data_IF_970047443677
#
_entry.id   IF_970047443677
#
_cell.length_a   1.000
_cell.length_b   1.000
_cell.length_c   1.000
_cell.angle_alpha   90.00
_cell.angle_beta   90.00
_cell.angle_gamma   90.00
#
_symmetry.space_group_name_H-M   'P 1'
#
loop_
_entity.id
_entity.type
_entity.pdbx_description
1 polymer ?
#
# COMPACT_ATOMS: atom_id res chain seq x y z
N UNK A 1 -7.73 -8.39 6.50
CA UNK A 1 -7.50 -7.70 5.35
C UNK A 1 -7.78 -7.95 3.69
N UNK A 2 -7.75 -7.11 2.68
CA UNK A 2 -8.46 -6.93 1.20
C UNK A 2 -6.90 -7.18 0.19
N UNK A 3 -7.27 -8.15 -0.50
CA UNK A 3 -5.87 -8.15 -1.41
C UNK A 3 -6.00 -7.25 -2.86
N UNK A 4 -5.31 -6.77 -3.04
CA UNK A 4 -5.47 -6.06 -4.50
C UNK A 4 -5.13 -6.59 -5.70
N UNK A 5 -5.60 -6.62 -6.86
CA UNK A 5 -5.11 -7.42 -8.21
C UNK A 5 -3.64 -6.80 -8.60
N UNK A 6 -3.03 -8.29 -8.30
CA UNK A 6 -1.08 -8.27 -8.50
C UNK A 6 -0.90 -9.29 -8.06
N UNK A 7 0.67 -9.76 -7.60
CA UNK A 7 0.70 -10.39 -7.07
C UNK A 7 0.23 -10.65 -5.14
N UNK A 8 0.02 -9.86 -4.87
CA UNK A 8 -0.72 -9.91 -3.27
C UNK A 8 -2.11 -10.80 -3.68
N UNK A 9 -2.86 -10.36 -4.89
CA UNK A 9 -3.78 -11.27 -4.81
C UNK A 9 -3.90 -13.02 -3.93
N UNK A 10 -2.55 -13.62 -4.63
CA UNK A 10 -2.42 -14.60 -4.31
C UNK A 10 -2.90 -14.66 -2.80
N UNK A 11 -2.47 -14.11 -2.15
CA UNK A 11 -3.07 -14.40 -0.87
C UNK A 11 -4.57 -14.67 -0.30
N UNK A 12 -5.03 -14.60 -1.10
CA UNK A 12 -6.72 -15.12 -1.44
C UNK A 12 -6.60 -16.85 -0.90
N UNK A 13 -5.47 -17.21 -1.83
CA UNK A 13 -5.23 -18.91 -1.49
C UNK A 13 -4.07 -19.03 0.02
N UNK A 14 -3.83 -18.23 0.41
CA UNK A 14 -3.43 -18.60 1.84
C UNK A 14 -3.62 -18.47 2.93
N UNK A 15 -3.80 -18.87 4.04
CA UNK A 15 -4.78 -18.72 5.63
C UNK A 15 -4.16 -17.85 5.89
N UNK A 16 -4.50 -16.25 6.09
CA UNK A 16 -4.18 -15.12 6.01
C UNK A 16 -5.43 -14.15 6.61
N UNK A 17 -6.62 -14.64 6.91
CA UNK A 17 -7.86 -14.19 7.15
C UNK A 17 -7.88 -12.68 5.76
N UNK A 18 -7.82 -13.39 4.12
CA UNK A 18 -8.31 -12.09 3.69
C UNK A 18 -9.60 -12.18 3.62
N UNK A 19 -10.41 -11.18 3.33
CA UNK A 19 -11.80 -11.17 3.18
C UNK A 19 -12.02 -10.96 1.73
N UNK A 20 -11.79 -10.82 0.83
CA UNK A 20 -12.06 -10.63 -0.35
C UNK A 20 -10.93 -9.61 -1.04
N UNK A 21 -11.67 -9.38 -2.57
CA UNK A 21 -11.11 -8.45 -3.01
C UNK A 21 -11.73 -7.74 -3.84
N UNK A 22 -11.18 -6.28 -5.02
CA UNK A 22 -11.93 -5.61 -5.90
C UNK A 22 -11.06 -5.17 -7.01
N UNK A 23 -11.91 -5.03 -8.40
CA UNK A 23 -10.84 -4.65 -9.66
C UNK A 23 -9.80 -3.16 -8.93
N UNK A 24 -8.40 -3.60 -9.95
CA UNK A 24 -8.03 -2.26 -10.12
C UNK A 24 -8.49 -1.12 -10.23
N UNK A 25 -7.73 -0.29 -9.19
CA UNK A 25 -8.57 1.20 -9.06
C UNK A 25 -9.58 1.70 -8.26
N UNK A 26 -10.55 0.45 -7.29
CA UNK A 26 -11.48 -0.03 -6.30
C UNK A 26 -11.10 -0.27 -4.86
N UNK A 27 -9.63 -0.60 -5.09
CA UNK A 27 -9.10 -1.04 -3.93
C UNK A 27 -9.59 0.01 -2.58
N UNK A 28 -10.13 -1.20 -1.72
CA UNK A 28 -11.04 -0.11 -0.61
C UNK A 28 -12.24 0.01 -0.74
N UNK A 29 -12.53 0.33 -1.80
CA UNK A 29 -14.23 1.04 -1.57
C UNK A 29 -15.16 0.22 -1.45
N UNK A 30 -14.97 -1.37 -1.64
CA UNK A 30 -15.69 -1.81 -0.64
C UNK A 30 -15.82 -1.76 0.88
N UNK A 31 -14.70 -1.35 1.60
CA UNK A 31 -14.76 -1.49 2.55
C UNK A 31 -15.43 0.00 3.05
N UNK A 32 -15.44 0.97 2.27
CA UNK A 32 -15.99 2.46 2.21
C UNK A 32 -17.69 2.17 2.57
N UNK A 33 -18.03 0.86 1.70
CA UNK A 33 -19.63 0.74 1.72
C UNK A 33 -19.88 -0.22 3.24
N UNK A 34 -18.90 -1.06 3.11
CA UNK A 34 -19.24 -2.08 4.53
C UNK A 34 -19.14 -1.26 6.23
N UNK A 35 -17.98 -0.40 6.10
CA UNK A 35 -17.63 0.27 6.92
C UNK A 35 -19.08 0.60 8.33
N UNK A 36 -20.31 1.09 7.69
CA UNK A 36 -21.28 1.38 8.80
C UNK A 36 -21.99 0.52 8.88
N UNK A 37 -21.98 -0.92 8.40
CA UNK A 37 -22.80 -2.01 8.67
C UNK A 37 -21.73 -3.15 9.53
N UNK A 38 -20.28 -2.81 9.27
CA UNK A 38 -20.07 -3.72 9.76
C UNK A 38 -19.48 -3.48 11.55
N UNK A 39 -19.13 -4.60 12.59
CA UNK A 39 -18.62 -4.75 14.11
C UNK A 39 -17.27 -4.54 13.90
N UNK A 40 -16.35 -4.60 12.49
CA UNK A 40 -15.12 -4.12 12.37
C UNK A 40 -14.80 -2.58 12.83
N UNK A 41 -14.11 -2.19 13.21
CA UNK A 41 -13.28 -0.69 13.26
C UNK A 41 -12.15 -0.60 12.07
N UNK A 42 -11.83 -1.13 11.55
CA UNK A 42 -10.31 -1.48 11.02
C UNK A 42 -10.40 -2.06 10.02
N UNK A 43 -9.58 -2.07 8.72
CA UNK A 43 -9.40 -2.88 7.57
C UNK A 43 -7.87 -2.91 7.04
N UNK A 44 -6.89 -3.76 6.75
CA UNK A 44 -6.01 -3.50 5.66
C UNK A 44 -6.38 -3.57 4.23
N UNK A 45 -5.91 -2.82 3.03
CA UNK A 45 -5.44 -2.61 1.85
C UNK A 45 -4.83 -2.80 1.40
N UNK A 46 -3.85 -3.92 0.75
CA UNK A 46 -3.43 -3.89 0.01
C UNK A 46 -2.95 -3.18 -1.64
N UNK A 47 -2.43 -2.82 -1.93
CA UNK A 47 -2.62 -2.24 -3.68
C UNK A 47 -1.20 -2.52 -4.12
N UNK A 48 -1.05 -3.14 -5.44
CA UNK A 48 0.46 -2.59 -6.30
C UNK A 48 0.96 -1.15 -6.84
N UNK A 49 1.76 -0.74 -6.87
CA UNK A 49 2.65 0.03 -7.29
C UNK A 49 2.20 0.68 -8.42
N UNK A 50 1.82 -0.47 -9.53
CA UNK A 50 1.25 -0.10 -10.62
C UNK A 50 -0.39 0.35 -10.78
N UNK A 51 -1.04 -0.33 -9.72
CA UNK A 51 -2.04 0.06 -9.65
C UNK A 51 -2.85 0.87 -8.77
N UNK A 52 -1.39 1.44 -7.90
CA UNK A 52 -1.65 3.20 -7.21
C UNK A 52 -1.18 4.00 -8.83
N UNK A 53 -0.23 3.53 -9.53
CA UNK A 53 -0.37 4.75 -10.56
C UNK A 53 -1.32 4.96 -11.43
N UNK A 54 -1.82 4.00 -12.33
CA UNK A 54 -2.89 4.20 -13.20
C UNK A 54 -4.17 4.63 -12.26
N UNK A 55 -4.31 4.21 -11.37
CA UNK A 55 -5.94 4.47 -11.29
C UNK A 55 -6.08 4.13 -9.50
N UNK A 56 -5.62 3.51 -8.95
CA UNK A 56 -5.47 2.89 -7.33
C UNK A 56 -5.80 4.30 -6.39
N UNK A 57 -5.19 5.28 -6.45
CA UNK A 57 -4.64 6.54 -6.12
C UNK A 57 -6.51 7.42 -5.89
N UNK A 58 -7.37 7.31 -6.85
CA UNK A 58 -8.81 7.66 -6.68
C UNK A 58 -9.44 6.91 -5.55
N UNK A 59 -9.37 5.77 -4.69
CA UNK A 59 -9.69 4.69 -3.81
C UNK A 59 -9.41 5.47 -3.16
N UNK A 60 -8.12 5.53 -3.03
CA UNK A 60 -7.51 6.53 -1.44
C UNK A 60 -8.30 7.86 -1.53
N UNK A 61 -8.65 8.22 -2.32
CA UNK A 61 -9.20 9.57 -2.39
C UNK A 61 -10.56 9.78 -1.97
N UNK A 62 -11.12 8.70 -2.24
CA UNK A 62 -12.66 8.22 -1.83
C UNK A 62 -12.77 8.10 -0.65
N UNK A 63 -11.95 6.90 0.09
CA UNK A 63 -11.95 6.78 1.67
C UNK A 63 -11.70 7.89 2.10
N UNK A 64 -10.80 8.77 2.08
CA UNK A 64 -10.43 10.25 3.20
C UNK A 64 -11.23 10.77 2.69
N UNK A 65 -12.34 11.31 1.71
CA UNK A 65 -13.61 12.10 1.34
C UNK A 65 -14.63 10.99 2.45
N UNK A 66 -14.65 9.95 2.56
CA UNK A 66 -15.57 9.09 3.47
C UNK A 66 -15.77 8.67 4.59
N UNK A 67 -14.33 9.21 4.96
CA UNK A 67 -13.67 9.33 6.72
C UNK A 67 -13.38 7.86 7.34
N UNK A 68 -13.59 6.89 6.16
CA UNK A 68 -13.18 5.76 6.28
C UNK A 68 -11.44 5.49 7.47
N UNK A 69 -11.81 4.82 8.46
CA UNK A 69 -11.01 4.28 9.18
C UNK A 69 -10.39 3.15 8.64
N UNK A 70 -8.93 3.21 8.44
CA UNK A 70 -8.12 1.59 7.11
C UNK A 70 -6.76 1.88 6.95
N UNK A 71 -6.50 0.95 6.46
CA UNK A 71 -4.47 1.43 6.38
C UNK A 71 -4.69 0.81 4.92
N UNK A 72 -3.98 1.68 3.95
CA UNK A 72 -3.35 0.98 2.66
C UNK A 72 -2.15 0.62 2.84
N UNK A 73 -1.95 -0.54 1.96
CA UNK A 73 -0.48 -0.91 2.32
C UNK A 73 0.00 -0.48 0.96
N UNK A 74 0.67 0.08 -0.08
CA UNK A 74 1.09 0.64 -0.95
C UNK A 74 2.69 -0.28 -1.40
N UNK A 75 2.65 -1.35 -2.20
CA UNK A 75 3.44 -2.38 -2.63
C UNK A 75 4.61 -2.02 -3.74
N UNK A 76 5.67 -1.41 -3.14
CA UNK A 76 6.42 -0.75 -4.43
C UNK A 76 7.17 -1.83 -4.43
N UNK A 77 7.46 -2.21 -5.75
CA UNK A 77 8.03 -3.06 -6.02
C UNK A 77 8.89 -2.86 -7.63
N UNK A 78 8.93 -1.50 -8.13
CA UNK A 78 9.68 -0.83 -9.14
C UNK A 78 9.51 -1.44 -10.51
N UNK A 79 8.45 -2.54 -10.60
CA UNK A 79 7.72 -3.45 -11.59
C UNK A 79 6.44 -3.65 -11.65
N UNK A 80 5.79 -3.29 -13.07
CA UNK A 80 4.27 -4.67 -13.31
C UNK A 80 5.16 -5.80 -13.14
N UNK A 81 4.88 -6.82 -12.21
CA UNK A 81 5.95 -7.69 -12.30
C UNK A 81 5.02 -8.85 -12.72
N UNK A 82 3.80 -8.99 -12.73
CA UNK A 82 2.86 -9.89 -12.96
C UNK A 82 2.50 -9.84 -14.38
N UNK A 83 3.00 -9.11 -14.84
CA UNK A 83 2.54 -9.26 -16.77
C UNK A 83 4.23 -9.20 -17.37
N UNK A 84 5.22 -9.01 -16.80
CA UNK A 84 6.68 -9.56 -17.71
C UNK A 84 7.57 -8.35 -17.02
N UNK A 85 7.54 -7.85 -15.80
CA UNK A 85 8.63 -6.67 -15.25
C UNK A 85 8.67 -5.64 -15.81
N UNK A 86 7.70 -5.12 -16.15
CA UNK A 86 7.66 -3.42 -17.08
C UNK A 86 7.59 -2.55 -15.89
N UNK A 87 8.90 -1.30 -16.16
CA UNK A 87 8.72 0.20 -15.06
C UNK A 87 7.17 0.65 -15.26
N UNK A 88 6.94 1.50 -14.04
CA UNK A 88 5.85 2.22 -13.96
C UNK A 88 5.79 3.37 -15.01
N UNK A 89 5.02 3.83 -15.36
CA UNK A 89 4.67 4.71 -16.33
C UNK A 89 4.89 5.82 -15.43
N UNK A 90 5.34 7.28 -16.34
CA UNK A 90 5.81 8.47 -15.34
C UNK A 90 6.81 8.79 -14.66
N UNK A 91 7.57 7.33 -14.36
CA UNK A 91 9.12 7.29 -13.03
C UNK A 91 8.70 7.12 -12.25
N UNK A 92 7.30 6.81 -11.59
CA UNK A 92 6.83 6.17 -10.24
C UNK A 92 8.21 6.11 -9.50
N UNK A 93 7.79 6.90 -8.47
CA UNK A 93 8.99 6.21 -7.23
C UNK A 93 8.72 6.19 -6.12
N UNK A 94 8.84 5.63 -4.93
CA UNK A 94 8.19 5.60 -3.41
C UNK A 94 8.44 7.05 -2.56
N UNK A 95 9.13 7.60 -3.19
CA UNK A 95 9.25 9.47 -2.71
C UNK A 95 8.46 10.26 -3.10
N UNK A 96 7.91 10.18 -4.49
CA UNK A 96 6.82 10.91 -5.04
C UNK A 96 5.69 9.98 -4.41
N UNK A 97 5.36 9.04 -4.34
CA UNK A 97 4.16 7.93 -3.64
C UNK A 97 4.01 8.94 -2.49
N UNK A 98 4.96 8.85 -1.38
CA UNK A 98 4.69 9.56 0.01
C UNK A 98 4.28 10.97 -0.29
N UNK A 99 5.22 11.38 -0.58
CA UNK A 99 4.62 13.36 -1.20
C UNK A 99 2.87 13.10 -1.50
N UNK A 100 2.53 12.61 -2.62
CA UNK A 100 1.34 12.71 -2.79
C UNK A 100 0.40 12.12 -2.20
N UNK A 101 0.68 11.24 -1.26
CA UNK A 101 0.03 10.63 -0.41
C UNK A 101 -0.33 11.34 1.09
N UNK A 102 0.68 12.32 1.21
CA UNK A 102 0.99 13.35 2.21
C UNK A 102 0.15 14.71 1.85
N UNK A 103 0.21 14.79 0.54
CA UNK A 103 -0.46 16.34 0.12
C UNK A 103 -2.16 15.78 0.33
N UNK A 104 -2.43 14.60 0.35
CA UNK A 104 -4.13 14.00 -0.04
C UNK A 104 -4.76 14.49 1.45
N UNK A 105 -3.65 14.42 2.18
CA UNK A 105 -4.47 14.70 4.26
C UNK A 105 -4.45 13.40 4.50
N UNK A 106 -4.31 12.43 4.33
CA UNK A 106 -3.53 10.82 5.36
C UNK A 106 -3.38 11.21 6.36
N UNK A 107 -4.15 10.44 7.46
CA UNK A 107 -3.57 10.78 8.69
C UNK A 107 -2.19 10.73 9.62
N UNK A 108 -1.62 9.28 8.75
CA UNK A 108 -0.29 8.52 9.12
C UNK A 108 0.07 7.98 8.09
N UNK A 109 1.31 8.17 7.85
CA UNK A 109 2.67 7.44 7.15
C UNK A 109 3.83 6.76 7.45
N UNK A 110 3.52 5.56 7.41
CA UNK A 110 5.01 5.11 7.79
C UNK A 110 5.52 4.42 6.02
N UNK A 111 6.74 4.20 6.16
CA UNK A 111 7.53 3.52 4.94
C UNK A 111 8.46 2.30 5.68
N UNK A 112 8.11 1.62 5.56
CA UNK A 112 8.57 0.07 5.63
C UNK A 112 9.47 -0.57 4.12
N UNK A 113 10.78 -1.17 4.62
CA UNK A 113 11.63 -1.23 3.72
C UNK A 113 12.17 -2.69 4.00
N UNK A 114 12.78 -3.44 2.74
CA UNK A 114 13.76 -4.54 2.68
C UNK A 114 15.30 -3.66 3.18
N UNK A 115 16.21 -4.44 3.94
CA UNK A 115 17.45 -4.05 4.48
C UNK A 115 18.82 -3.84 2.82
N UNK A 116 17.83 -4.28 2.03
CA UNK A 116 18.78 -4.77 0.83
C UNK A 116 18.41 -3.40 -0.32
N UNK A 117 17.53 -2.93 -0.08
CA UNK A 117 17.03 -1.52 -0.62
C UNK A 117 17.70 -0.43 -0.76
N UNK A 118 18.30 0.11 -1.66
CA UNK A 118 18.91 1.42 -1.67
C UNK A 118 18.03 2.54 -1.54
N UNK A 119 17.82 3.28 -0.48
CA UNK A 119 16.92 4.61 0.37
C UNK A 119 17.98 5.75 0.21
N UNK A 120 17.44 6.41 -0.59
CA UNK A 120 18.17 7.83 0.19
C UNK A 120 17.11 8.81 1.18
N UNK A 121 16.73 8.09 2.40
CA UNK A 121 16.04 8.94 3.24
C UNK A 121 15.98 10.22 3.40
N UNK A 122 16.67 11.06 2.91
CA UNK A 122 16.89 12.30 2.84
C UNK A 122 15.51 12.95 1.76
N UNK A 123 15.04 12.56 0.82
CA UNK A 123 14.51 12.64 -0.06
C UNK A 123 13.24 12.13 0.46
N UNK A 124 12.70 11.62 1.86
CA UNK A 124 11.08 11.98 2.38
C UNK A 124 10.96 12.62 3.07
N UNK A 125 9.90 13.18 3.49
CA UNK A 125 9.56 14.57 4.50
C UNK A 125 9.81 14.18 5.83
N UNK A 126 10.18 14.58 6.25
CA UNK A 126 10.78 14.74 8.21
C UNK A 126 9.62 14.39 9.01
N UNK A 127 8.77 13.85 8.58
CA UNK A 127 7.44 13.65 9.41
C UNK A 127 7.19 12.13 9.22
N UNK A 128 7.66 11.84 8.24
CA UNK A 128 7.18 10.17 7.90
C UNK A 128 8.25 9.52 8.47
N UNK A 129 7.90 8.71 9.16
CA UNK A 129 8.59 7.40 10.12
C UNK A 129 9.26 6.30 9.49
N UNK A 130 10.59 5.64 9.02
CA UNK A 130 10.90 4.84 8.20
C UNK A 130 11.27 3.45 9.11
N UNK A 131 10.82 2.85 8.77
CA UNK A 131 11.15 1.00 9.50
C UNK A 131 11.51 0.19 8.58
N UNK A 132 12.05 -0.85 9.18
CA UNK A 132 13.10 -1.97 8.69
C UNK A 132 11.96 -2.91 8.45
N UNK A 133 12.11 -3.85 7.82
CA UNK A 133 10.94 -5.26 7.23
C UNK A 133 10.25 -5.54 8.84
N UNK A 134 11.36 -5.92 9.47
CA UNK A 134 11.80 -6.89 10.49
C UNK A 134 10.67 -6.26 11.55
N UNK A 135 10.46 -4.88 11.32
CA UNK A 135 9.07 -3.80 12.64
C UNK A 135 7.91 -3.98 11.75
N UNK A 136 7.54 -4.68 10.49
CA UNK A 136 6.34 -4.85 9.98
C UNK A 136 5.42 -4.59 10.79
N UNK A 137 5.27 -6.08 11.90
CA UNK A 137 4.35 -6.17 12.46
C UNK A 137 4.10 -5.58 13.64
N UNK A 138 4.75 -4.39 14.24
CA UNK A 138 4.58 -3.13 14.92
C UNK A 138 4.51 -2.35 14.09
N UNK A 139 4.55 -2.03 13.01
CA UNK A 139 4.05 -0.71 12.20
C UNK A 139 2.45 -0.71 12.17
N UNK A 140 1.86 -2.38 11.52
CA UNK A 140 0.46 -2.59 11.39
C UNK A 140 -0.32 -2.43 12.64
N UNK A 141 0.05 -2.96 13.64
CA UNK A 141 0.02 -2.75 15.02
C UNK A 141 -0.34 -1.41 15.08
N UNK A 142 0.35 -0.37 14.88
CA UNK A 142 0.37 1.25 14.82
C UNK A 142 -0.95 1.85 14.47
N UNK A 143 -0.77 1.38 13.24
CA UNK A 143 -1.70 1.67 11.73
C UNK A 143 -3.45 1.74 12.22
N UNK A 144 -3.46 0.28 12.61
CA UNK A 144 -4.61 -0.63 13.02
C UNK A 144 -5.41 0.22 13.88
N UNK A 145 -4.58 0.97 15.14
CA UNK A 145 -5.10 1.59 16.06
C UNK A 145 -5.23 3.73 15.65
N UNK A 146 -4.98 3.46 14.33
CA UNK A 146 -4.88 5.02 13.72
C UNK A 146 -6.03 5.39 13.07
N UNK A 147 -6.89 6.56 13.86
CA UNK A 147 -8.80 6.23 12.94
C UNK A 147 -8.05 7.69 12.03
N UNK A 148 -9.07 7.44 10.67
CA UNK A 148 -8.90 7.89 9.47
C UNK A 148 -8.16 6.64 8.96
N UNK A 149 -7.62 7.49 7.58
CA UNK A 149 -6.45 7.10 6.77
C UNK A 149 -5.60 7.06 6.75
N UNK A 150 -4.27 5.67 6.93
CA UNK A 150 -3.42 5.72 7.17
C UNK A 150 -2.69 4.89 6.10
N UNK A 151 -1.42 4.82 5.72
CA UNK A 151 -0.82 4.54 4.38
C UNK A 151 0.51 3.91 4.97
N UNK A 152 0.97 2.73 4.78
CA UNK A 152 2.37 1.77 4.39
C UNK A 152 2.54 1.90 3.17
N UNK A 153 4.22 2.57 2.90
CA UNK A 153 4.53 2.85 1.86
C UNK A 153 5.62 1.12 1.96
N UNK A 154 5.43 0.42 1.44
CA UNK A 154 6.18 -0.73 1.63
C UNK A 154 7.35 -0.90 0.46
N UNK A 155 8.54 -0.66 0.42
CA UNK A 155 9.87 -0.57 -0.46
C UNK A 155 10.75 -2.23 -0.42
N UNK A 156 10.01 -3.33 -1.46
CA UNK A 156 11.07 -3.96 -1.70
C UNK A 156 10.72 -4.71 -3.43
N UNK A 157 12.16 -4.49 -3.92
CA UNK A 157 11.82 -5.00 -5.17
C UNK A 157 11.28 -6.65 -5.41
N UNK A 158 10.48 -6.89 -6.40
CA UNK A 158 9.96 -8.32 -6.75
C UNK A 158 11.30 -8.92 -6.88
N UNK A 159 10.52 -10.22 -6.18
CA UNK A 159 11.99 -11.32 -6.82
C UNK A 159 11.92 -12.00 -7.64
N UNK A 160 11.34 -12.14 -8.54
CA UNK A 160 11.02 -12.61 -9.79
C UNK A 160 12.01 -11.63 -10.60
N UNK A 161 11.84 -10.07 -10.79
CA UNK A 161 12.42 -8.96 -11.27
C UNK A 161 14.21 -9.24 -10.57
N UNK A 162 14.29 -9.62 -9.48
CA UNK A 162 15.89 -10.18 -9.05
C UNK A 162 16.42 -11.06 -9.60
N UNK A 163 15.78 -11.84 -9.96
CA UNK A 163 16.16 -13.29 -10.90
C UNK A 163 16.20 -12.91 -12.09
N UNK A 164 15.82 -11.60 -12.90
CA UNK A 164 15.89 -11.82 -14.50
C UNK A 164 17.08 -10.39 -14.64
N UNK A 165 17.20 -9.44 -13.58
CA UNK A 165 18.08 -9.22 -13.48
C UNK A 165 19.45 -9.11 -13.42
N UNK A 166 19.53 -10.44 -13.08
CA UNK A 166 21.11 -11.33 -12.89
C UNK A 166 21.36 -12.48 -14.00
#
# INVERSE_FOLDING_TARGET
AYAGIGCDFMAQWMDRETLGYTQMGGEGANWIGEAPFSNRTHVFQNIGDGTYNHSGVQAIRAALAAGTTMTYKILFNDAVAMTGGQGNDGNLDPYRIVNEIQAMGCTKIAIVYDDKEEIDFARFPKEVESYERADMQNVQVQMANTSGVSVIVYIQTCAAEKRRRR
#
